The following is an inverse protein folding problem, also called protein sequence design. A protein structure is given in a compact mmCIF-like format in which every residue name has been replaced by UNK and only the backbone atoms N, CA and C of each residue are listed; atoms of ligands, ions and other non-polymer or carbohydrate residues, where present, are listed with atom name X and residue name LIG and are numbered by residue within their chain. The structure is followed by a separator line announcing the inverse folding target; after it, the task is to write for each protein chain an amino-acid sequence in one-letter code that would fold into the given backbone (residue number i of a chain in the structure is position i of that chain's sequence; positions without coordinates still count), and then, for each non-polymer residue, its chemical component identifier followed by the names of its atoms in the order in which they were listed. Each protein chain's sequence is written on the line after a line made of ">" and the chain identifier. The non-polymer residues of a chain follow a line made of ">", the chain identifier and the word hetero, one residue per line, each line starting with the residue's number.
data_IF_995236209670
#
_entry.id   IF_995236209670
#
_cell.length_a   1.000
_cell.length_b   1.000
_cell.length_c   1.000
_cell.angle_alpha   90.00
_cell.angle_beta   90.00
_cell.angle_gamma   90.00
#
_symmetry.space_group_name_H-M   'P 1'
#
loop_
_entity.id
_entity.type
_entity.pdbx_description
1 polymer ?
#
# COMPACT_ATOMS: atom_id res chain seq x y z
N UNK A 1 -20.28 -2.39 -16.42
CA UNK A 1 -19.62 -1.24 -16.13
C UNK A 1 -18.47 -1.71 -15.32
N UNK A 2 -16.75 -1.15 -15.86
CA UNK A 2 -16.01 -1.94 -14.91
C UNK A 2 -16.20 -1.76 -13.54
N UNK A 3 -16.05 -2.52 -12.79
CA UNK A 3 -15.95 -2.02 -11.16
C UNK A 3 -14.68 -1.72 -10.77
N UNK A 4 -14.59 -0.69 -10.64
CA UNK A 4 -12.96 0.12 -10.11
C UNK A 4 -13.02 -0.11 -8.91
N UNK A 5 -12.03 -0.46 -8.10
CA UNK A 5 -11.18 -1.19 -6.91
C UNK A 5 -11.73 0.12 -5.93
N UNK A 6 -12.24 -0.43 -4.81
CA UNK A 6 -12.61 0.66 -3.61
C UNK A 6 -11.40 1.60 -3.49
N UNK A 7 -11.78 2.92 -3.64
CA UNK A 7 -10.64 3.71 -2.63
C UNK A 7 -11.16 4.04 -1.27
N UNK A 8 -10.21 3.42 -0.36
CA UNK A 8 -10.23 4.03 1.31
C UNK A 8 -9.90 5.74 1.55
N UNK A 9 -10.70 6.13 2.01
CA UNK A 9 -11.06 7.54 2.15
C UNK A 9 -11.53 7.89 3.66
N UNK A 10 -10.92 9.16 3.97
CA UNK A 10 -11.52 9.74 5.51
C UNK A 10 -13.02 8.41 6.03
N UNK A 11 -12.50 8.01 7.40
CA UNK A 11 -13.74 6.97 7.98
C UNK A 11 -13.33 5.66 7.53
N UNK A 12 -12.74 5.08 6.62
CA UNK A 12 -12.49 4.32 6.28
C UNK A 12 -11.80 3.02 7.29
N UNK A 13 -12.80 2.19 7.90
CA UNK A 13 -11.63 1.08 9.12
C UNK A 13 -10.22 0.66 7.96
N UNK A 14 -9.38 1.02 9.08
CA UNK A 14 -7.82 0.22 8.92
C UNK A 14 -8.06 -1.58 8.39
N UNK A 15 -8.26 -1.90 7.38
CA UNK A 15 -7.65 -3.34 7.43
C UNK A 15 -6.85 -3.91 8.07
N UNK A 16 -7.36 -5.07 9.15
CA UNK A 16 -6.07 -5.75 9.81
C UNK A 16 -4.91 -6.23 8.86
N UNK A 17 -3.68 -6.07 9.01
CA UNK A 17 -2.12 -6.57 8.65
C UNK A 17 -2.29 -7.80 9.01
N UNK A 18 -2.62 -8.61 7.67
CA UNK A 18 -2.17 -10.61 7.87
C UNK A 18 -0.44 -10.53 8.04
N UNK A 19 -0.19 -11.04 9.12
CA UNK A 19 1.41 -11.75 9.50
C UNK A 19 1.76 -12.68 8.33
N UNK A 20 2.65 -12.42 7.90
CA UNK A 20 3.19 -12.97 6.70
C UNK A 20 2.47 -12.29 5.33
N UNK A 21 2.36 -11.57 4.98
CA UNK A 21 1.19 -10.48 4.01
C UNK A 21 2.22 -9.20 3.75
N UNK A 22 2.67 -9.12 2.44
CA UNK A 22 2.69 -8.11 1.49
C UNK A 22 1.55 -7.06 1.86
N UNK A 23 1.51 -5.90 2.15
CA UNK A 23 0.91 -4.73 1.49
C UNK A 23 0.74 -4.00 1.12
N UNK A 24 0.33 -3.41 -0.44
CA UNK A 24 1.18 -2.63 -1.31
C UNK A 24 -0.37 -1.08 -1.15
N UNK A 25 0.16 -0.14 -0.41
CA UNK A 25 -0.61 0.94 -0.83
C UNK A 25 -0.61 1.25 -2.30
N UNK A 26 -1.26 1.90 -2.93
CA UNK A 26 -1.57 2.03 -4.35
C UNK A 26 -2.44 3.21 -4.59
N UNK A 27 -2.81 3.45 -5.72
CA UNK A 27 -4.14 4.26 -6.22
C UNK A 27 -3.73 4.12 -7.95
N UNK A 28 -4.98 3.69 -8.10
CA UNK A 28 -4.80 3.47 -9.50
C UNK A 28 -4.66 4.12 -10.79
N UNK A 29 -4.65 5.42 -10.19
CA UNK A 29 -4.17 6.81 -11.68
C UNK A 29 -2.87 7.20 -11.45
N UNK A 30 -2.08 6.16 -10.37
CA UNK A 30 -0.89 6.69 -10.18
C UNK A 30 0.23 5.98 -10.85
N UNK A 31 1.11 6.61 -11.80
CA UNK A 31 1.78 5.77 -12.86
C UNK A 31 2.98 5.57 -11.88
N UNK A 32 3.26 5.77 -10.44
CA UNK A 32 4.57 5.04 -9.69
C UNK A 32 4.38 3.77 -8.95
N UNK A 33 2.74 3.88 -8.46
CA UNK A 33 2.03 2.31 -8.04
C UNK A 33 1.82 1.25 -9.10
N UNK A 34 1.78 1.88 -9.98
CA UNK A 34 1.68 0.95 -11.55
C UNK A 34 3.16 0.57 -11.57
N UNK A 35 4.53 1.03 -11.61
CA UNK A 35 5.57 0.54 -11.40
C UNK A 35 5.94 -0.22 -10.55
N UNK A 36 5.48 -0.54 -9.09
CA UNK A 36 5.81 -1.26 -8.00
C UNK A 36 5.25 -2.28 -7.90
N UNK A 37 3.85 -2.35 -8.38
CA UNK A 37 2.78 -3.49 -8.97
C UNK A 37 3.38 -4.31 -9.52
N UNK A 38 4.02 -3.86 -11.13
CA UNK A 38 4.39 -4.08 -12.15
C UNK A 38 6.13 -5.29 -11.63
N UNK A 39 6.63 -4.78 -10.79
CA UNK A 39 8.12 -4.96 -10.13
C UNK A 39 7.41 -6.15 -9.18
N UNK A 40 6.59 -6.08 -8.38
CA UNK A 40 5.81 -7.30 -7.54
C UNK A 40 5.51 -8.32 -8.00
N UNK A 41 4.66 -8.03 -9.61
CA UNK A 41 4.59 -8.91 -10.62
C UNK A 41 5.37 -9.99 -11.45
N UNK A 42 6.61 -9.16 -11.30
CA UNK A 42 7.58 -9.74 -11.99
C UNK A 42 8.08 -10.86 -11.25
N UNK A 43 8.94 -10.31 -9.60
CA UNK A 43 8.81 -10.90 -8.52
C UNK A 43 7.90 -12.10 -8.19
N UNK A 44 6.41 -12.43 -8.22
CA UNK A 44 5.70 -13.37 -8.11
C UNK A 44 5.74 -13.22 -7.02
N UNK A 45 5.74 -11.99 -6.20
CA UNK A 45 5.11 -12.10 -4.43
C UNK A 45 3.84 -11.94 -4.17
N UNK A 46 3.51 -12.69 -3.56
CA UNK A 46 1.81 -12.43 -3.17
C UNK A 46 1.29 -10.84 -2.36
N UNK A 47 0.90 -9.83 -2.87
CA UNK A 47 0.49 -8.94 -2.35
C UNK A 47 -0.70 -8.40 -1.82
N UNK A 48 -1.13 -7.34 -1.03
CA UNK A 48 -2.49 -7.27 -0.80
C UNK A 48 -2.46 -5.51 -1.59
N UNK A 49 -2.98 -5.03 -2.65
CA UNK A 49 -3.41 -4.30 -2.93
C UNK A 49 -4.77 -3.36 -1.84
N UNK A 50 -4.16 -2.23 -1.34
CA UNK A 50 -5.15 -1.32 -0.91
C UNK A 50 -4.88 -0.28 -1.60
N UNK A 51 -6.51 0.35 -2.26
CA UNK A 51 -6.44 1.71 -2.75
C UNK A 51 -6.66 3.19 -2.10
N UNK A 52 -5.58 4.13 -1.80
CA UNK A 52 -6.41 4.83 -1.24
C UNK A 52 -6.37 6.23 -1.91
N UNK A 53 -7.23 7.53 -1.82
CA UNK A 53 -8.16 7.99 -2.34
C UNK A 53 -6.51 9.58 -2.22
N UNK A 54 -6.27 9.90 -2.96
CA UNK A 54 -5.10 11.15 -2.61
C UNK A 54 -5.48 12.11 -2.32
N UNK A 55 -7.13 12.64 -2.51
CA UNK A 55 -8.10 13.99 -1.94
C UNK A 55 -8.54 13.57 -0.55
N UNK A 56 -9.33 12.38 -0.34
CA UNK A 56 -9.51 12.27 0.89
C UNK A 56 -8.50 11.28 1.51
N UNK A 57 -7.47 11.66 2.14
CA UNK A 57 -6.76 10.75 2.53
C UNK A 57 -7.07 9.47 4.38
N UNK A 58 -7.23 8.84 4.74
CA UNK A 58 -7.66 8.16 5.43
C UNK A 58 -6.68 8.53 6.80
N UNK A 59 -7.18 8.91 7.82
CA UNK A 59 -5.75 9.46 8.81
C UNK A 59 -5.31 8.30 9.57
N UNK A 60 -5.62 6.78 9.36
CA UNK A 60 -4.83 5.88 9.78
C UNK A 60 -3.52 6.00 8.95
N UNK A 61 -3.85 6.58 7.83
CA UNK A 61 -2.76 6.28 6.48
C UNK A 61 -1.78 7.55 7.05
N UNK A 62 -2.08 8.94 7.34
CA UNK A 62 -1.09 9.71 7.77
C UNK A 62 -0.26 9.08 9.13
N UNK A 63 -1.05 8.62 9.69
CA UNK A 63 -0.74 8.27 10.92
C UNK A 63 1.03 7.32 10.73
N UNK A 64 0.67 6.55 9.63
CA UNK A 64 1.40 5.51 9.19
C UNK A 64 2.70 6.14 8.29
N UNK A 65 2.63 7.39 7.28
CA UNK A 65 2.87 7.67 6.62
C UNK A 65 2.38 9.28 5.79
N UNK A 66 3.38 9.97 7.49
CA UNK A 66 3.31 11.43 7.26
C UNK A 66 3.44 11.90 5.98
N UNK A 67 4.00 11.94 4.79
CA UNK A 67 3.66 12.82 3.41
C UNK A 67 2.36 12.27 3.06
N UNK A 68 1.82 11.16 3.31
CA UNK A 68 0.77 10.02 2.86
C UNK A 68 0.73 10.07 1.12
N UNK A 69 2.08 9.92 0.94
CA UNK A 69 2.23 9.34 -0.43
C UNK A 69 2.10 7.92 -0.78
N UNK A 70 1.38 7.91 -2.23
CA UNK A 70 1.69 5.88 -2.56
C UNK A 70 2.82 6.20 -3.75
N UNK A 71 3.22 5.29 -4.09
CA UNK A 71 3.36 3.60 -3.59
C UNK A 71 3.60 3.73 -2.03
N UNK A 72 3.42 2.64 -1.39
CA UNK A 72 3.56 3.17 0.41
C UNK A 72 3.81 1.08 0.12
N UNK A 73 4.85 0.41 0.70
CA UNK A 73 4.99 -0.72 0.79
C UNK A 73 5.28 -1.01 2.79
N UNK A 74 4.25 -2.14 2.91
CA UNK A 74 3.96 -2.38 4.28
C UNK A 74 4.15 -3.94 3.88
N UNK A 75 5.23 -4.62 5.54
CA UNK A 75 4.69 -6.08 5.55
C UNK A 75 5.26 -6.33 7.15
N UNK A 76 4.56 -6.94 7.91
CA UNK A 76 5.22 -7.61 9.45
C UNK A 76 6.40 -8.62 8.93
N UNK A 77 7.19 -9.01 9.25
CA UNK A 77 8.17 -9.32 9.88
C UNK A 77 8.28 -10.47 10.79
N UNK A 78 8.33 -11.54 10.52
CA UNK A 78 8.25 -12.69 10.94
C UNK A 78 9.27 -13.16 12.38
N UNK A 79 10.45 -12.67 12.00
CA UNK A 79 11.29 -12.78 13.00
C UNK A 79 11.60 -11.23 14.15
N UNK A 80 10.84 -10.38 13.56
CA UNK A 80 11.12 -9.10 14.51
C UNK A 80 9.85 -8.69 14.94
N UNK A 81 8.51 -9.05 14.52
CA UNK A 81 7.23 -8.54 15.04
C UNK A 81 7.21 -7.16 14.20
N UNK A 82 7.76 -6.67 13.72
CA UNK A 82 7.99 -5.09 13.54
C UNK A 82 7.07 -4.95 12.39
N UNK A 83 6.71 -3.81 12.25
CA UNK A 83 5.71 -3.49 10.73
C UNK A 83 7.02 -2.77 10.20
N UNK A 84 7.16 -3.02 9.08
CA UNK A 84 8.22 -2.15 8.48
C UNK A 84 7.61 -1.34 7.26
N UNK A 85 7.99 -0.14 7.00
CA UNK A 85 7.04 0.79 6.13
C UNK A 85 7.99 1.30 5.07
N UNK A 86 8.53 0.61 4.10
CA UNK A 86 8.51 1.28 2.53
C UNK A 86 8.03 2.54 1.63
N UNK A 87 9.04 3.53 1.69
CA UNK A 87 8.62 4.53 0.94
C UNK A 87 9.16 4.14 -0.89
N UNK A 88 8.28 4.41 -1.88
CA UNK A 88 8.51 4.20 -3.01
C UNK A 88 9.71 4.08 -3.57
N UNK A 89 10.65 4.94 -3.55
CA UNK A 89 12.42 5.10 -3.35
C UNK A 89 13.17 3.58 -3.22
N UNK A 90 12.46 2.64 -2.54
CA UNK A 90 13.55 1.35 -1.96
C UNK A 90 12.45 0.13 -3.03
N UNK A 91 11.28 0.73 -3.94
CA UNK A 91 10.56 -0.83 -4.21
C UNK A 91 11.15 -0.81 -5.92
N UNK A 92 11.37 0.31 -6.68
CA UNK A 92 11.82 -0.13 -7.44
C UNK A 92 13.71 0.04 -8.51
N UNK A 93 14.20 0.41 -7.02
CA UNK A 93 15.82 -0.09 -6.91
C UNK A 93 16.81 -1.66 -6.92
#
# INVERSE_FOLDING_TARGET
>A
MPSYPKHLKTGSECPPLKENQLRLYSMHFCPYAQRAKLVLAAKNIPYEEINIDLVDKPEWYLKKNAPGQVPGLEWIDHDSKESKFIPESLIVS
#
